data_IF_427783296043
#
_entry.id   IF_427783296043
#
_cell.length_a   1.000
_cell.length_b   1.000
_cell.length_c   1.000
_cell.angle_alpha   90.00
_cell.angle_beta   90.00
_cell.angle_gamma   90.00
#
_symmetry.space_group_name_H-M   'P 1'
#
loop_
_entity.id
_entity.type
_entity.pdbx_description
1 polymer ?
#
# COMPACT_ATOMS: atom_id res chain seq x y z
N UNK A 1 -8.45 5.59 -9.40
CA UNK A 1 -7.69 5.84 -8.18
C UNK A 1 -6.77 7.19 -8.61
N UNK A 2 -5.80 6.86 -9.50
CA UNK A 2 -4.56 8.71 -9.40
C UNK A 2 -5.35 9.80 -9.58
N UNK A 3 -6.40 9.57 -10.12
CA UNK A 3 -6.75 11.23 -10.05
C UNK A 3 -7.71 11.53 -8.87
N UNK A 4 -8.81 10.73 -7.88
CA UNK A 4 -9.04 10.79 -6.64
C UNK A 4 -7.71 11.28 -5.74
N UNK A 5 -6.33 10.28 -6.19
CA UNK A 5 -5.46 11.18 -4.97
C UNK A 5 -5.10 12.39 -5.07
N UNK A 6 -5.06 12.71 -6.88
CA UNK A 6 -4.57 14.16 -7.09
C UNK A 6 -5.48 15.19 -7.07
N UNK A 7 -6.58 14.78 -6.60
CA UNK A 7 -8.48 15.85 -6.41
C UNK A 7 -7.98 16.03 -5.22
N UNK A 8 -7.25 15.04 -3.61
CA UNK A 8 -7.19 15.14 -2.56
C UNK A 8 -5.85 15.64 -2.00
N UNK A 9 -5.22 16.46 -3.11
CA UNK A 9 -3.82 17.30 -3.23
C UNK A 9 -2.91 16.08 -2.76
N UNK A 10 -2.24 15.00 -2.93
CA UNK A 10 -1.64 13.74 -2.47
C UNK A 10 -1.12 13.44 -4.26
N UNK A 11 -0.11 13.68 -4.37
CA UNK A 11 1.13 13.12 -5.25
C UNK A 11 1.33 11.88 -5.25
N UNK A 12 0.85 11.06 -6.04
CA UNK A 12 0.61 9.89 -6.13
C UNK A 12 1.89 9.13 -7.16
N UNK A 13 3.08 8.42 -6.29
CA UNK A 13 3.73 7.37 -7.12
C UNK A 13 3.84 6.16 -7.32
N UNK A 14 4.03 5.96 -8.41
CA UNK A 14 3.72 4.80 -8.64
C UNK A 14 5.18 3.53 -8.78
N UNK A 15 4.73 2.87 -7.90
CA UNK A 15 6.18 1.78 -7.50
C UNK A 15 6.06 0.83 -8.16
N UNK A 16 6.43 0.00 -8.48
CA UNK A 16 6.35 -1.45 -8.94
C UNK A 16 8.04 -2.20 -9.01
N UNK A 17 7.69 -3.68 -9.12
CA UNK A 17 9.03 -4.61 -8.96
C UNK A 17 9.93 -3.87 -10.32
N UNK A 18 9.61 -3.27 -11.46
CA UNK A 18 10.76 -3.04 -12.42
C UNK A 18 10.09 -1.66 -12.63
N UNK A 19 10.62 -0.69 -14.12
CA UNK A 19 10.70 0.30 -14.33
C UNK A 19 9.81 0.10 -15.82
N UNK A 20 9.48 -1.10 -16.06
CA UNK A 20 8.80 -1.84 -17.20
C UNK A 20 7.12 -1.33 -17.10
N UNK A 21 6.50 -0.81 -18.27
CA UNK A 21 5.35 -0.20 -18.26
C UNK A 21 4.13 -1.60 -17.17
N UNK A 22 3.18 -0.55 -16.36
CA UNK A 22 2.33 -1.49 -16.21
C UNK A 22 0.98 -1.01 -16.16
N UNK A 23 0.20 -2.15 -17.01
CA UNK A 23 -1.24 -1.61 -17.48
C UNK A 23 -1.29 -0.26 -18.30
N UNK A 24 -0.37 0.03 -19.14
CA UNK A 24 -0.21 1.64 -19.84
C UNK A 24 0.59 2.64 -19.13
N UNK A 25 0.53 2.46 -17.74
CA UNK A 25 1.23 3.33 -17.18
C UNK A 25 2.85 2.87 -17.17
N UNK A 26 3.62 4.37 -16.18
CA UNK A 26 4.82 3.84 -16.68
C UNK A 26 5.47 3.81 -15.14
N UNK A 27 6.04 3.44 -14.15
CA UNK A 27 6.37 3.17 -13.11
C UNK A 27 7.41 4.84 -12.83
N UNK A 28 7.19 5.34 -11.80
CA UNK A 28 8.06 6.49 -11.56
C UNK A 28 9.52 6.02 -10.19
N UNK A 29 9.31 4.49 -9.93
CA UNK A 29 10.31 4.18 -9.01
C UNK A 29 10.12 2.36 -9.15
N UNK A 30 11.32 2.11 -8.82
CA UNK A 30 11.36 0.48 -7.84
C UNK A 30 11.02 0.23 -6.37
N UNK A 31 10.49 -1.25 -6.41
CA UNK A 31 10.81 -1.49 -5.06
C UNK A 31 11.97 -1.34 -4.14
N UNK A 32 13.04 -1.74 -4.77
CA UNK A 32 14.13 -1.32 -4.19
C UNK A 32 15.09 -0.38 -4.45
N UNK A 33 14.58 0.31 -5.81
CA UNK A 33 14.89 2.19 -5.82
C UNK A 33 14.59 3.53 -4.41
N UNK A 34 13.30 2.86 -3.98
CA UNK A 34 12.61 3.53 -3.38
C UNK A 34 11.66 3.01 -1.94
N UNK A 35 12.63 3.01 -1.21
CA UNK A 35 12.04 2.37 -0.25
C UNK A 35 10.63 3.04 0.87
N UNK A 36 9.83 2.35 1.09
CA UNK A 36 8.45 2.98 1.72
C UNK A 36 8.46 3.89 2.97
N UNK A 37 9.56 4.25 3.64
CA UNK A 37 9.69 5.22 4.47
C UNK A 37 9.86 6.44 3.59
N UNK A 38 9.64 7.00 2.43
CA UNK A 38 10.02 8.32 1.74
C UNK A 38 8.50 8.31 1.25
N UNK A 39 7.61 7.59 1.45
CA UNK A 39 6.07 7.83 1.94
C UNK A 39 5.19 8.09 2.71
N UNK A 40 4.04 8.93 2.69
CA UNK A 40 3.10 9.08 3.28
C UNK A 40 2.58 7.69 3.62
N UNK A 41 2.19 7.32 2.93
CA UNK A 41 1.26 6.37 2.85
C UNK A 41 1.69 5.21 1.62
N UNK A 42 0.68 4.09 1.65
CA UNK A 42 0.79 3.13 0.44
C UNK A 42 -0.17 2.68 0.19
N UNK A 43 -0.89 2.32 -1.19
CA UNK A 43 -2.02 1.93 -1.77
C UNK A 43 -1.65 0.83 -2.45
N UNK A 44 -1.97 -0.28 -1.93
CA UNK A 44 -1.63 -1.24 -2.81
C UNK A 44 -2.97 -1.83 -4.23
N UNK A 45 -2.51 -1.81 -5.14
CA UNK A 45 -3.26 -1.63 -6.42
C UNK A 45 -3.33 -3.27 -6.96
N UNK A 46 -4.48 -4.18 -6.75
CA UNK A 46 -4.46 -5.24 -7.26
C UNK A 46 -5.55 -5.20 -8.51
N UNK A 47 -5.35 -5.97 -10.03
CA UNK A 47 -6.13 -6.04 -11.00
C UNK A 47 -6.29 -7.22 -11.14
N UNK A 48 -7.15 -7.46 -12.38
CA UNK A 48 -8.04 -8.74 -12.28
C UNK A 48 -6.50 -10.53 -12.70
N UNK A 49 -5.39 -9.87 -12.49
CA UNK A 49 -4.63 -10.87 -13.15
C UNK A 49 -3.29 -10.95 -12.35
N UNK A 50 -2.61 -9.73 -11.88
CA UNK A 50 -1.06 -9.97 -11.78
C UNK A 50 -1.42 -10.07 -9.81
N UNK A 51 -1.84 -9.84 -9.58
CA UNK A 51 -1.36 -9.61 -7.88
C UNK A 51 -0.47 -11.08 -7.37
N UNK A 52 -0.06 -11.59 -8.24
CA UNK A 52 0.46 -13.24 -8.12
C UNK A 52 2.11 -12.57 -8.12
N UNK A 53 2.27 -11.65 -8.59
CA UNK A 53 3.85 -11.18 -8.95
C UNK A 53 4.38 -10.51 -7.65
N UNK A 54 3.52 -9.51 -6.64
CA UNK A 54 3.54 -8.68 -5.73
C UNK A 54 3.64 -9.84 -4.75
N UNK A 55 2.65 -11.10 -4.59
CA UNK A 55 2.67 -11.65 -3.37
C UNK A 55 4.41 -13.04 -3.66
N UNK A 56 4.86 -13.04 -4.43
CA UNK A 56 5.83 -13.68 -4.35
C UNK A 56 7.13 -12.87 -4.42
N UNK A 57 6.72 -11.37 -4.69
CA UNK A 57 8.32 -10.86 -4.65
C UNK A 57 8.66 -10.48 -2.77
N UNK A 58 9.50 -10.44 -2.45
CA UNK A 58 10.22 -10.43 -1.15
C UNK A 58 10.58 -9.02 -0.76
N UNK A 59 10.80 -8.12 -1.92
CA UNK A 59 10.72 -6.92 -1.87
C UNK A 59 9.26 -5.96 -1.59
N UNK A 60 8.77 -6.61 -2.62
CA UNK A 60 7.04 -6.21 -2.33
C UNK A 60 6.58 -6.02 -0.65
N UNK A 61 7.09 -7.60 -0.34
CA UNK A 61 6.67 -7.91 1.34
C UNK A 61 7.33 -6.89 2.31
N UNK A 62 8.75 -6.82 1.93
CA UNK A 62 9.42 -6.30 3.11
C UNK A 62 8.72 -4.41 3.03
N UNK A 63 8.25 -4.20 1.58
CA UNK A 63 8.25 -2.36 1.18
C UNK A 63 6.64 -2.37 1.99
N UNK A 64 5.87 -3.38 2.01
CA UNK A 64 4.71 -2.98 2.99
C UNK A 64 4.94 -3.09 4.29
N UNK A 65 5.64 -3.82 4.73
CA UNK A 65 6.27 -4.36 5.86
C UNK A 65 6.50 -3.11 6.81
N UNK A 66 7.59 -2.26 6.12
CA UNK A 66 7.94 -1.28 6.53
C UNK A 66 7.35 -0.13 6.75
N UNK A 67 6.13 0.12 5.62
CA UNK A 67 5.24 1.30 6.18
C UNK A 67 4.42 0.56 6.89
N UNK A 68 4.39 -0.69 7.63
CA UNK A 68 3.21 -0.80 8.63
C UNK A 68 4.46 -0.43 9.76
N UNK A 69 5.34 -0.98 9.85
CA UNK A 69 6.05 -0.64 10.58
C UNK A 69 6.55 0.64 11.81
N UNK A 70 6.78 1.68 9.97
CA UNK A 70 6.74 3.11 10.26
C UNK A 70 5.22 3.64 10.39
N UNK A 71 4.44 2.87 10.75
CA UNK A 71 3.31 3.84 11.47
C UNK A 71 2.39 4.51 10.30
N UNK A 72 2.71 3.96 8.59
CA UNK A 72 2.13 4.35 7.60
C UNK A 72 0.66 4.35 7.49
N UNK A 73 -0.21 4.90 7.09
CA UNK A 73 -1.56 4.46 6.12
C UNK A 73 -1.00 3.76 5.37
N UNK A 74 -1.78 2.66 5.14
CA UNK A 74 -1.79 1.16 4.03
C UNK A 74 -3.29 1.38 3.55
N UNK A 75 -3.74 0.99 2.61
CA UNK A 75 -5.16 0.63 1.79
C UNK A 75 -4.51 -0.50 1.04
N UNK A 76 -5.07 -1.39 0.75
CA UNK A 76 -5.44 -2.62 -0.47
C UNK A 76 -6.73 -2.89 -1.16
N UNK A 77 -7.00 -3.10 -1.82
CA UNK A 77 -8.08 -3.25 -2.90
C UNK A 77 -7.98 -4.33 -4.36
N UNK A 78 -9.28 -5.45 -3.52
CA UNK A 78 -8.80 -6.32 -4.98
C UNK A 78 -7.58 -7.30 -4.38
N UNK A 79 -7.30 -7.90 -5.41
CA UNK A 79 -5.94 -8.87 -5.44
C UNK A 79 -4.46 -8.21 -4.39
N UNK A 80 -4.85 -6.87 -4.86
CA UNK A 80 -3.62 -6.34 -3.46
C UNK A 80 -3.81 -6.64 -2.15
N UNK A 81 -4.81 -7.44 -2.09
CA UNK A 81 -5.01 -7.82 -0.43
C UNK A 81 -4.49 -9.10 0.20
N UNK A 82 -4.00 -9.75 -1.36
CA UNK A 82 -2.88 -10.99 -0.74
C UNK A 82 -1.47 -10.42 -0.16
N UNK A 83 -1.11 -9.52 -1.09
CA UNK A 83 0.02 -9.01 -0.72
C UNK A 83 0.28 -8.65 1.12
N UNK A 84 -0.46 -8.36 2.09
CA UNK A 84 -0.72 -8.31 3.07
C UNK A 84 -0.60 -9.64 4.04
N UNK A 85 -1.52 -10.32 3.49
CA UNK A 85 -1.24 -12.00 4.10
C UNK A 85 -0.08 -12.60 4.27
N UNK A 86 0.41 -12.31 2.40
CA UNK A 86 1.81 -13.03 2.32
C UNK A 86 3.07 -12.00 3.51
N UNK A 87 2.66 -10.89 3.13
CA UNK A 87 3.82 -10.47 4.28
C UNK A 87 3.45 -9.99 5.60
N UNK A 88 2.31 -11.45 6.11
CA UNK A 88 1.83 -11.32 7.42
C UNK A 88 1.22 -10.11 8.26
N UNK A 89 0.53 -9.79 7.92
CA UNK A 89 0.12 -7.95 8.13
C UNK A 89 -1.34 -8.31 8.33
N UNK A 90 -2.14 -7.57 9.58
CA UNK A 90 -2.94 -7.87 10.39
C UNK A 90 -4.31 -7.07 9.18
N UNK A 91 -4.80 -7.43 8.32
CA UNK A 91 -5.94 -6.51 7.59
C UNK A 91 -6.81 -6.17 8.73
N UNK A 92 -6.79 -6.43 9.48
CA UNK A 92 -7.99 -5.49 10.61
C UNK A 92 -7.57 -4.37 11.28
N UNK A 93 -5.68 -3.90 10.96
CA UNK A 93 -5.01 -3.74 12.35
C UNK A 93 -5.28 -1.83 11.74
N UNK A 94 -5.03 -1.13 12.71
CA UNK A 94 -5.46 0.18 12.34
C UNK A 94 -4.59 0.78 11.69
N UNK A 95 -5.52 1.74 10.77
CA UNK A 95 -4.99 2.20 9.05
C UNK A 95 -5.14 1.47 8.48
N UNK A 96 -4.86 0.25 8.29
CA UNK A 96 -4.94 -0.79 7.36
C UNK A 96 -6.50 -0.59 6.36
N UNK A 97 -6.96 -0.01 5.56
CA UNK A 97 -8.01 0.20 4.44
C UNK A 97 -8.27 -0.69 3.95
N UNK A 98 -9.04 -2.06 3.82
CA UNK A 98 -9.16 -3.25 2.44
C UNK A 98 -10.47 -3.15 2.07
N UNK A 99 -10.49 -3.70 0.79
CA UNK A 99 -11.99 -3.52 0.14
C UNK A 99 -11.76 -4.28 -0.97
N UNK A 100 -12.89 -4.78 -1.60
CA UNK A 100 -12.62 -5.34 -2.77
C UNK A 100 -12.52 -3.81 -4.10
N UNK A 101 -12.39 -4.42 -5.18
CA UNK A 101 -12.13 -2.82 -6.05
C UNK A 101 -13.53 -1.87 -6.49
N UNK A 102 -15.06 -2.81 -6.18
CA UNK A 102 -16.40 -2.43 -6.37
C UNK A 102 -16.41 -1.16 -4.65
N UNK A 103 -15.86 -1.41 -4.04
CA UNK A 103 -15.66 -0.26 -2.27
C UNK A 103 -14.41 0.51 -2.52
N UNK A 104 -13.68 0.80 -3.83
CA UNK A 104 -12.97 1.66 -4.07
C UNK A 104 -13.02 3.07 -3.12
N UNK A 105 -14.41 3.74 -3.50
CA UNK A 105 -14.71 5.08 -2.70
C UNK A 105 -14.69 5.03 -1.24
N UNK A 106 -14.99 3.66 -0.48
CA UNK A 106 -15.17 3.92 0.80
C UNK A 106 -13.66 3.29 1.46
N UNK A 107 -13.01 2.97 0.30
CA UNK A 107 -11.36 2.34 0.86
C UNK A 107 -10.99 3.68 1.00
N UNK A 108 -11.01 4.84 -0.10
CA UNK A 108 -10.38 5.74 -0.40
C UNK A 108 -10.54 7.09 0.00
N UNK A 109 -12.05 7.01 1.03
CA UNK A 109 -12.38 7.72 1.79
C UNK A 109 -11.68 7.40 3.37
N UNK A 110 -11.97 6.37 4.06
CA UNK A 110 -11.23 5.50 5.13
C UNK A 110 -9.82 6.12 5.26
N UNK A 111 -8.96 5.68 3.99
CA UNK A 111 -7.57 5.67 3.61
C UNK A 111 -7.16 7.55 3.79
N UNK A 112 -7.85 7.88 3.23
CA UNK A 112 -7.94 9.85 3.29
C UNK A 112 -7.77 10.00 5.10
N UNK A 113 -8.74 9.65 5.34
CA UNK A 113 -8.67 9.99 7.10
C UNK A 113 -7.45 9.53 7.74
N UNK A 114 -7.43 8.79 7.83
CA UNK A 114 -6.12 7.63 8.39
C UNK A 114 -4.75 8.94 7.72
N UNK A 115 -4.05 9.17 6.40
CA UNK A 115 -3.29 9.46 5.99
C UNK A 115 -2.99 10.86 6.26
N UNK A 116 -4.40 11.92 7.24
CA UNK A 116 -4.50 13.08 7.37
C UNK A 116 -3.64 12.67 8.61
N UNK A 117 -3.87 11.83 9.79
CA UNK A 117 -3.30 11.74 10.87
C UNK A 117 -1.41 11.46 10.89
N UNK A 118 -1.27 11.20 9.57
CA UNK A 118 0.51 11.66 9.43
C UNK A 118 1.23 10.09 9.84
N UNK A 119 0.87 9.20 11.20
CA UNK A 119 0.94 8.22 11.89
C UNK A 119 0.13 7.55 12.42
N UNK A 120 -0.23 6.27 12.01
CA UNK A 120 -0.91 5.33 13.21
C UNK A 120 -0.40 4.85 14.30
N UNK A 121 -0.19 6.12 15.46
CA UNK A 121 0.09 5.32 16.57
C UNK A 121 -0.58 4.29 17.70
N UNK A 122 -2.12 4.08 17.18
CA UNK A 122 -2.74 3.25 17.96
C UNK A 122 -2.53 1.85 17.64
N UNK A 123 -1.26 1.69 16.30
CA UNK A 123 -0.99 0.51 15.68
C UNK A 123 0.33 0.01 16.43
N UNK A 124 0.80 0.91 17.22
CA UNK A 124 2.75 0.87 17.65
C UNK A 124 2.85 -0.69 18.07
N UNK A 125 2.41 -0.82 19.11
CA UNK A 125 2.51 -2.12 19.79
C UNK A 125 2.36 -3.64 18.52
N UNK A 126 1.54 -3.30 17.74
CA UNK A 126 1.88 -4.37 16.55
C UNK A 126 2.94 -4.82 16.04
N UNK A 127 3.31 -2.96 15.50
CA UNK A 127 4.23 -2.89 14.43
C UNK A 127 5.86 -3.59 15.37
N UNK A 128 6.30 -3.74 16.04
CA UNK A 128 7.24 -4.36 16.75
C UNK A 128 7.45 -5.37 15.95
N UNK A 129 6.37 -6.39 16.58
CA UNK A 129 6.83 -7.76 15.78
C UNK A 129 6.95 -7.92 13.94
N UNK A 130 6.79 -6.77 13.64
CA UNK A 130 7.19 -6.93 11.95
C UNK A 130 8.25 -6.85 11.88
N UNK A 131 8.98 -7.88 11.06
CA UNK A 131 10.60 -8.12 10.66
C UNK A 131 11.28 -6.98 10.07
N UNK A 132 10.86 -5.93 9.42
CA UNK A 132 11.05 -5.02 8.47
C UNK A 132 11.97 -3.85 8.86
#
# INVERSE_FOLDING_TARGET
MRRALTDARAVPVLVAPTLAPVGGLEPHATLVGMPSVMFDAVFICGGDGDGRDLVHSSDARHFVQEAFKHLKAIAAIGSGRQLLGAAHLPEHADGVCVGHAADLDQVLAKFFDTLSEHRVWSRESLAEGVPA
#
